data_IF_495360945788
#
_entry.id   IF_495360945788
#
_cell.length_a   1.000
_cell.length_b   1.000
_cell.length_c   1.000
_cell.angle_alpha   90.00
_cell.angle_beta   90.00
_cell.angle_gamma   90.00
#
_symmetry.space_group_name_H-M   'P 1'
#
loop_
_entity.id
_entity.type
_entity.pdbx_description
1 polymer ?
#
# COMPACT_ATOMS: atom_id res chain seq x y z
N UNK A 1 17.16 -5.84 6.34
CA UNK A 1 16.59 -5.50 5.11
C UNK A 1 15.05 -4.71 4.96
N UNK A 2 15.07 -3.94 5.76
CA UNK A 2 14.08 -2.63 5.49
C UNK A 2 14.94 -1.70 4.97
N UNK A 3 13.87 -0.59 4.29
CA UNK A 3 14.48 0.81 3.64
C UNK A 3 14.62 1.40 1.97
N UNK A 4 14.92 0.14 0.87
CA UNK A 4 15.53 0.48 -0.03
C UNK A 4 14.32 1.28 -0.93
N UNK A 5 12.90 0.44 -0.91
CA UNK A 5 12.28 0.53 -1.44
C UNK A 5 10.93 1.79 -1.64
N UNK A 6 10.56 1.83 -0.02
CA UNK A 6 9.87 2.38 0.63
C UNK A 6 9.14 3.73 0.54
N UNK A 7 9.83 4.63 0.04
CA UNK A 7 9.61 6.12 -0.22
C UNK A 7 9.39 5.83 -2.08
N UNK A 8 9.80 5.34 -2.59
CA UNK A 8 9.24 5.53 -4.25
C UNK A 8 8.15 4.64 -4.44
N UNK A 9 8.25 3.37 -3.37
CA UNK A 9 6.64 2.33 -3.50
C UNK A 9 5.89 3.20 -3.15
N UNK A 10 5.73 3.92 -2.25
CA UNK A 10 4.03 4.98 -1.87
C UNK A 10 4.06 6.20 -2.73
N UNK A 11 4.72 6.44 -3.46
CA UNK A 11 4.68 7.58 -3.90
C UNK A 11 4.05 7.36 -5.89
N UNK A 12 4.75 5.65 -6.03
CA UNK A 12 4.03 5.22 -7.00
C UNK A 12 2.70 5.21 -6.74
N UNK A 13 2.40 4.58 -5.72
CA UNK A 13 0.94 3.90 -5.04
C UNK A 13 -0.11 5.25 -5.13
N UNK A 14 0.39 6.71 -4.56
CA UNK A 14 -0.54 7.69 -4.74
C UNK A 14 -0.76 8.27 -6.00
N UNK A 15 -0.01 8.15 -7.25
CA UNK A 15 0.31 8.45 -8.53
C UNK A 15 -1.57 7.32 -9.17
N UNK A 16 -0.37 6.46 -8.87
CA UNK A 16 -1.94 5.24 -9.71
C UNK A 16 -2.87 5.47 -9.14
N UNK A 17 -3.65 6.08 -7.33
CA UNK A 17 -4.84 6.49 -7.35
C UNK A 17 -5.56 7.58 -7.38
N UNK A 18 -4.51 8.14 -8.09
CA UNK A 18 -4.80 9.52 -7.86
C UNK A 18 -5.26 9.43 -9.73
N UNK A 19 -4.41 8.52 -10.58
CA UNK A 19 -4.72 8.37 -12.47
C UNK A 19 -6.01 7.70 -12.01
N UNK A 20 -6.32 6.47 -11.16
CA UNK A 20 -7.46 5.49 -11.34
C UNK A 20 -9.02 6.46 -10.68
N UNK A 21 -8.59 6.92 -9.85
CA UNK A 21 -9.98 8.29 -8.94
C UNK A 21 -10.16 8.81 -10.03
N UNK A 22 -9.38 9.69 -10.62
CA UNK A 22 -9.65 10.62 -11.57
C UNK A 22 -10.63 10.23 -12.75
N UNK A 23 -10.27 8.95 -13.35
CA UNK A 23 -10.82 7.57 -14.50
C UNK A 23 -12.43 7.44 -13.78
N UNK A 24 -12.41 7.44 -12.79
CA UNK A 24 -13.06 6.81 -11.88
C UNK A 24 -14.40 8.00 -11.60
N UNK A 25 -14.23 9.50 -12.20
CA UNK A 25 -14.56 10.56 -11.43
C UNK A 25 -14.87 10.53 -10.13
N UNK A 26 -14.04 10.02 -9.48
CA UNK A 26 -13.97 10.56 -8.02
C UNK A 26 -14.11 11.84 -7.61
N UNK A 27 -14.94 12.36 -6.38
CA UNK A 27 -14.73 13.77 -6.01
C UNK A 27 -12.81 14.06 -5.78
N UNK A 28 -12.49 15.00 -6.05
CA UNK A 28 -11.17 15.89 -5.37
C UNK A 28 -11.07 15.17 -3.70
N UNK A 29 -11.79 15.63 -3.38
CA UNK A 29 -11.17 14.99 -1.72
C UNK A 29 -11.24 13.73 -0.90
N UNK A 30 -12.18 13.00 -2.15
CA UNK A 30 -11.77 11.39 -1.95
C UNK A 30 -10.28 10.59 -2.44
N UNK A 31 -9.75 11.41 -3.64
CA UNK A 31 -8.62 11.35 -4.60
C UNK A 31 -8.17 11.24 -3.79
N UNK A 32 -7.62 13.06 -2.97
CA UNK A 32 -6.76 13.25 -1.63
C UNK A 32 -6.51 12.51 -0.55
N UNK A 33 -7.72 11.48 -0.68
CA UNK A 33 -7.90 10.72 1.04
C UNK A 33 -6.89 9.70 0.00
N UNK A 34 -7.31 8.89 -0.83
CA UNK A 34 -6.24 7.78 -1.00
C UNK A 34 -5.17 8.27 -1.22
N UNK A 35 -4.89 9.61 -1.60
CA UNK A 35 -3.23 9.89 -1.79
C UNK A 35 -2.29 9.54 -0.12
N UNK A 36 -3.17 9.95 0.90
CA UNK A 36 -2.78 9.82 1.89
C UNK A 36 -2.92 8.95 2.84
N UNK A 37 -4.04 7.76 2.43
CA UNK A 37 -4.39 6.43 2.74
C UNK A 37 -3.51 5.70 2.81
N UNK A 38 -3.47 5.39 1.34
CA UNK A 38 -2.92 4.26 0.87
C UNK A 38 -1.31 3.89 1.57
N UNK A 39 -0.82 4.70 2.18
CA UNK A 39 0.62 4.35 2.15
C UNK A 39 0.45 3.75 3.42
N UNK A 40 -0.31 4.04 4.54
CA UNK A 40 -0.97 3.01 5.82
C UNK A 40 -1.56 2.09 5.97
N UNK A 41 -1.75 1.25 4.56
CA UNK A 41 -2.31 -0.09 4.62
C UNK A 41 -1.86 -1.37 5.24
N UNK A 42 -0.28 -0.65 4.99
CA UNK A 42 0.71 -1.90 5.47
C UNK A 42 1.38 -2.17 7.15
N UNK A 43 0.70 -0.68 7.16
CA UNK A 43 0.69 -0.55 8.91
C UNK A 43 0.62 -1.67 10.15
N UNK A 44 -0.65 -2.20 9.68
CA UNK A 44 -1.35 -3.54 10.41
C UNK A 44 0.12 -4.34 10.33
N UNK A 45 0.85 -4.74 9.53
CA UNK A 45 1.97 -5.60 9.46
C UNK A 45 3.14 -5.87 10.35
N UNK A 46 2.96 -4.13 10.54
CA UNK A 46 4.46 -3.75 11.94
C UNK A 46 4.62 -4.75 13.19
N UNK A 47 2.94 -5.33 13.59
CA UNK A 47 2.98 -6.27 14.72
C UNK A 47 3.02 -7.90 14.45
N UNK A 48 3.73 -8.18 13.02
CA UNK A 48 3.76 -9.36 12.54
C UNK A 48 4.72 -10.16 13.39
N UNK A 49 4.76 -10.96 13.32
CA UNK A 49 6.47 -11.76 13.71
C UNK A 49 7.02 -12.16 12.04
N UNK A 50 8.45 -12.24 12.23
CA UNK A 50 9.20 -12.33 10.76
C UNK A 50 8.82 -13.72 10.40
N UNK A 51 8.55 -14.52 11.45
CA UNK A 51 8.43 -15.91 10.31
C UNK A 51 7.39 -16.37 10.37
N UNK A 52 6.28 -15.62 9.83
CA UNK A 52 5.10 -15.18 9.67
C UNK A 52 5.47 -14.60 8.56
N UNK A 53 5.70 -13.41 8.37
CA UNK A 53 5.45 -12.29 7.22
C UNK A 53 7.07 -12.45 6.23
N UNK A 54 7.61 -13.32 6.83
CA UNK A 54 8.47 -13.70 5.58
C UNK A 54 8.73 -15.18 6.24
N UNK A 55 7.44 -15.77 5.88
CA UNK A 55 7.73 -17.52 5.49
C UNK A 55 7.61 -17.58 3.95
N UNK A 56 8.69 -17.93 4.05
CA UNK A 56 8.98 -18.76 2.28
C UNK A 56 8.57 -19.63 1.89
N UNK A 57 7.27 -19.49 1.21
CA UNK A 57 6.73 -20.09 0.09
C UNK A 57 5.05 -19.30 0.41
N UNK A 58 4.36 -20.06 -0.80
CA UNK A 58 2.87 -19.44 -0.99
C UNK A 58 2.11 -19.55 0.51
N UNK A 59 1.50 -18.53 0.68
CA UNK A 59 -0.06 -18.76 1.74
C UNK A 59 -0.63 -20.30 0.88
N UNK A 60 -0.73 -21.02 1.84
CA UNK A 60 -1.22 -22.35 1.93
C UNK A 60 -2.96 -21.89 1.53
N UNK A 61 -3.73 -22.48 0.81
CA UNK A 61 -4.89 -22.21 0.55
C UNK A 61 -5.98 -22.52 1.45
N UNK A 62 -5.51 -22.50 2.56
CA UNK A 62 -6.82 -23.17 3.93
C UNK A 62 -6.59 -22.30 4.56
#
# INVERSE_FOLDING_TARGET
>A
YKDHDTAGHIERIGRYSQIVGTAMHLQPGVIDLLLHATPMHDVGKLGIPDSILLKPGPLDEE
#
